data_IF_588839771450
#
_entry.id   IF_588839771450
#
_cell.length_a   1.000
_cell.length_b   1.000
_cell.length_c   1.000
_cell.angle_alpha   90.00
_cell.angle_beta   90.00
_cell.angle_gamma   90.00
#
_symmetry.space_group_name_H-M   'P 1'
#
loop_
_entity.id
_entity.type
_entity.pdbx_description
1 polymer ?
#
# COMPACT_ATOMS: atom_id res chain seq x y z
N UNK A 1 -12.79 -47.94 -14.34
CA UNK A 1 -12.17 -47.31 -15.14
C UNK A 1 -12.28 -45.40 -14.03
N UNK A 2 -11.02 -44.96 -13.40
CA UNK A 2 -10.59 -43.96 -13.30
C UNK A 2 -10.95 -42.55 -13.94
N UNK A 3 -11.57 -41.91 -13.65
CA UNK A 3 -12.42 -40.78 -13.95
C UNK A 3 -11.12 -39.94 -14.88
N UNK A 4 -10.86 -40.12 -16.32
CA UNK A 4 -10.13 -39.07 -17.18
C UNK A 4 -10.83 -37.67 -17.50
N UNK A 5 -12.46 -37.22 -16.87
CA UNK A 5 -12.61 -36.04 -16.86
C UNK A 5 -11.78 -35.54 -15.43
N UNK A 6 -11.54 -35.94 -14.50
CA UNK A 6 -10.57 -35.56 -13.33
C UNK A 6 -9.46 -34.97 -13.17
N UNK A 7 -8.72 -36.10 -14.28
CA UNK A 7 -7.55 -35.86 -14.32
C UNK A 7 -7.00 -34.80 -15.09
N UNK A 8 -8.07 -34.56 -16.39
CA UNK A 8 -7.64 -33.11 -17.03
C UNK A 8 -7.82 -32.15 -16.71
N UNK A 9 -8.89 -32.00 -15.41
CA UNK A 9 -9.15 -30.79 -14.45
C UNK A 9 -8.00 -30.58 -13.28
N UNK A 10 -7.24 -31.16 -13.60
CA UNK A 10 -6.56 -31.21 -12.48
C UNK A 10 -4.92 -30.56 -13.30
N UNK A 11 -4.90 -31.25 -14.11
CA UNK A 11 -3.73 -30.96 -15.43
C UNK A 11 -3.99 -29.66 -15.85
N UNK A 12 -5.17 -28.85 -16.12
CA UNK A 12 -5.38 -27.84 -16.58
C UNK A 12 -5.14 -27.15 -15.39
N UNK A 13 -5.21 -26.98 -13.99
CA UNK A 13 -4.83 -26.05 -13.31
C UNK A 13 -3.48 -25.90 -12.77
N UNK A 14 -2.72 -26.68 -12.82
CA UNK A 14 -1.38 -27.08 -12.78
C UNK A 14 -0.96 -26.78 -13.87
N UNK A 15 -0.96 -26.44 -15.22
CA UNK A 15 -0.67 -25.86 -16.78
C UNK A 15 -1.00 -24.34 -16.45
N UNK A 16 -2.13 -23.90 -15.40
CA UNK A 16 -2.42 -22.46 -15.23
C UNK A 16 -1.35 -21.76 -14.43
N UNK A 17 -1.56 -22.26 -13.43
CA UNK A 17 -0.36 -22.14 -12.06
C UNK A 17 1.03 -22.15 -12.87
N UNK A 18 1.48 -22.56 -13.79
CA UNK A 18 3.25 -22.99 -14.48
C UNK A 18 3.14 -21.58 -15.68
N UNK A 19 1.64 -21.46 -15.82
CA UNK A 19 2.01 -20.34 -16.66
C UNK A 19 2.12 -18.89 -16.46
N UNK A 20 1.19 -18.76 -15.14
CA UNK A 20 1.48 -17.66 -14.48
C UNK A 20 2.56 -17.22 -14.12
N UNK A 21 3.21 -18.13 -13.49
CA UNK A 21 4.70 -18.26 -12.67
C UNK A 21 5.37 -17.89 -14.27
N UNK A 22 5.59 -18.72 -14.96
CA UNK A 22 6.21 -18.04 -16.52
C UNK A 22 5.87 -16.54 -16.53
N UNK A 23 4.78 -15.85 -16.82
CA UNK A 23 4.33 -14.89 -17.16
C UNK A 23 4.76 -13.90 -16.13
N UNK A 24 4.54 -14.29 -14.87
CA UNK A 24 5.08 -13.17 -13.62
C UNK A 24 6.67 -13.17 -13.67
N UNK A 25 7.50 -14.65 -14.05
CA UNK A 25 9.14 -13.93 -14.07
C UNK A 25 9.20 -13.30 -15.52
N UNK A 26 8.78 -13.55 -16.50
CA UNK A 26 8.45 -12.69 -17.55
C UNK A 26 8.71 -11.30 -17.71
N UNK A 27 7.47 -10.95 -16.93
CA UNK A 27 6.86 -9.18 -16.55
C UNK A 27 8.18 -8.58 -15.89
N UNK A 28 8.63 -9.65 -14.19
CA UNK A 28 9.54 -9.41 -13.52
C UNK A 28 11.11 -8.70 -14.03
N UNK A 29 11.24 -9.57 -14.84
CA UNK A 29 12.39 -9.06 -15.79
C UNK A 29 12.44 -8.40 -16.78
N UNK A 30 11.40 -7.96 -17.60
CA UNK A 30 11.35 -6.46 -18.06
C UNK A 30 10.89 -5.58 -17.78
N UNK A 31 10.44 -6.28 -16.37
CA UNK A 31 10.18 -4.20 -15.46
C UNK A 31 12.01 -4.05 -14.86
N UNK A 32 12.91 -5.33 -14.34
CA UNK A 32 13.95 -4.97 -14.13
C UNK A 32 14.46 -4.54 -14.89
N UNK A 33 15.05 -5.20 -16.66
CA UNK A 33 15.36 -4.42 -17.26
C UNK A 33 15.00 -2.82 -17.70
N UNK A 34 14.21 -2.63 -17.64
CA UNK A 34 13.33 -1.40 -17.97
C UNK A 34 13.77 -0.01 -17.31
N UNK A 35 13.82 -0.48 -15.67
CA UNK A 35 14.19 0.19 -14.68
C UNK A 35 15.95 0.33 -14.15
N UNK A 36 16.32 -0.47 -14.55
CA UNK A 36 18.28 -0.75 -14.88
C UNK A 36 18.68 0.16 -16.23
N UNK A 37 17.26 0.29 -17.06
CA UNK A 37 18.27 0.73 -18.19
C UNK A 37 19.39 1.87 -17.98
N UNK A 38 20.01 1.73 -18.78
CA UNK A 38 21.31 2.80 -19.30
C UNK A 38 21.89 3.34 -20.66
N UNK A 39 21.71 4.38 -20.76
CA UNK A 39 22.55 4.94 -22.45
C UNK A 39 23.60 4.68 -22.73
N UNK A 40 24.55 4.13 -21.90
CA UNK A 40 25.88 3.61 -21.62
C UNK A 40 26.05 2.28 -22.07
N UNK A 41 25.18 1.34 -21.66
CA UNK A 41 25.00 -0.14 -22.22
C UNK A 41 24.77 -0.49 -23.78
N UNK A 42 25.14 -1.38 -24.44
CA UNK A 42 25.35 -1.68 -25.52
C UNK A 42 23.84 -1.90 -25.64
N UNK A 43 23.44 -1.42 -26.71
CA UNK A 43 21.68 -1.70 -27.08
C UNK A 43 21.68 -1.69 -28.50
N UNK A 44 20.21 -1.51 -29.00
CA UNK A 44 20.35 -1.37 -30.49
C UNK A 44 20.49 -0.29 -31.10
N UNK A 45 20.31 0.66 -30.28
CA UNK A 45 20.10 2.43 -30.58
C UNK A 45 21.75 2.97 -30.93
N UNK A 46 22.96 2.12 -29.86
CA UNK A 46 24.16 2.60 -29.24
C UNK A 46 25.03 0.78 -29.21
N UNK A 47 26.25 1.03 -29.47
CA UNK A 47 27.23 0.39 -28.94
C UNK A 47 28.00 0.11 -27.82
N UNK A 48 27.21 1.08 -27.27
CA UNK A 48 27.86 1.24 -25.76
C UNK A 48 28.80 1.77 -25.25
N UNK A 49 29.93 2.04 -24.44
CA UNK A 49 31.21 2.50 -24.25
C UNK A 49 32.07 1.79 -23.75
N UNK A 50 31.99 0.50 -24.15
CA UNK A 50 33.27 -0.68 -23.54
C UNK A 50 33.21 -0.59 -22.01
N UNK A 51 32.43 0.09 -21.26
CA UNK A 51 32.62 -0.47 -19.30
C UNK A 51 31.49 -1.39 -18.96
N UNK A 52 31.40 -1.97 -18.30
CA UNK A 52 30.65 -2.93 -17.74
C UNK A 52 29.35 -2.71 -17.61
N UNK A 53 28.42 -3.42 -18.09
CA UNK A 53 26.60 -3.70 -17.92
C UNK A 53 26.61 -3.72 -16.98
N UNK A 54 25.67 -1.84 -16.89
CA UNK A 54 24.90 -1.93 -15.66
C UNK A 54 23.51 -2.31 -15.61
N UNK A 55 23.11 -2.72 -16.78
CA UNK A 55 21.62 -3.30 -16.67
C UNK A 55 21.54 -4.61 -15.74
N UNK A 56 20.88 -4.91 -14.49
CA UNK A 56 20.57 -5.45 -13.94
C UNK A 56 20.15 -7.03 -14.53
N UNK A 57 19.31 -7.11 -15.94
CA UNK A 57 19.17 -7.72 -17.04
C UNK A 57 20.30 -8.52 -17.64
N UNK A 58 21.76 -7.78 -17.69
CA UNK A 58 22.61 -8.17 -18.48
C UNK A 58 22.54 -7.82 -19.67
N UNK A 59 23.54 -8.48 -21.12
CA UNK A 59 23.33 -7.38 -22.29
C UNK A 59 22.04 -8.43 -22.75
N UNK A 60 21.26 -8.96 -22.34
CA UNK A 60 19.71 -9.50 -23.04
C UNK A 60 18.90 -8.05 -22.59
N UNK A 61 18.91 -7.94 -21.40
CA UNK A 61 18.26 -7.34 -20.84
C UNK A 61 17.88 -5.44 -21.55
N UNK A 62 19.49 -5.01 -21.23
CA UNK A 62 20.06 -3.72 -21.70
C UNK A 62 19.71 -3.85 -23.46
N UNK A 63 19.80 -4.74 -24.08
CA UNK A 63 19.14 -4.72 -25.70
C UNK A 63 17.80 -4.51 -25.43
N UNK A 64 17.00 -5.14 -24.86
CA UNK A 64 15.77 -5.55 -24.55
C UNK A 64 14.71 -4.15 -24.32
N UNK A 65 15.59 -3.49 -23.72
CA UNK A 65 15.43 -2.36 -22.45
C UNK A 65 15.82 -0.92 -23.88
N UNK A 66 16.59 -1.40 -24.20
CA UNK A 66 16.87 -0.09 -25.56
C UNK A 66 15.93 -0.10 -26.38
N UNK A 67 15.44 -1.09 -26.86
CA UNK A 67 14.90 -1.73 -27.86
C UNK A 67 13.56 -1.12 -27.96
N UNK A 68 12.58 -1.46 -26.41
CA UNK A 68 11.69 -1.21 -25.97
C UNK A 68 11.72 0.74 -25.52
N UNK A 69 12.29 1.28 -25.08
CA UNK A 69 12.79 2.18 -25.08
C UNK A 69 12.61 3.56 -26.34
N UNK A 70 13.94 3.01 -27.75
CA UNK A 70 13.57 3.57 -29.21
C UNK A 70 12.36 3.36 -29.66
N UNK A 71 11.73 2.56 -29.38
CA UNK A 71 10.08 2.21 -30.20
C UNK A 71 9.35 3.13 -29.79
N UNK A 72 8.87 2.95 -28.12
CA UNK A 72 7.75 2.96 -27.66
C UNK A 72 7.99 4.36 -26.37
N UNK A 73 9.12 4.49 -25.97
CA UNK A 73 9.67 5.67 -24.85
C UNK A 73 8.96 4.73 -23.93
N UNK A 74 8.61 6.17 -22.62
CA UNK A 74 7.91 5.46 -21.17
C UNK A 74 6.92 4.48 -21.51
N UNK A 75 6.26 4.48 -22.50
CA UNK A 75 5.47 3.77 -22.45
C UNK A 75 5.56 2.06 -22.69
N UNK A 76 6.96 1.96 -22.79
CA UNK A 76 7.50 0.08 -22.56
C UNK A 76 6.92 -0.22 -21.17
N UNK A 77 7.35 0.73 -19.91
CA UNK A 77 6.64 0.38 -18.99
C UNK A 77 4.93 -0.23 -18.72
N UNK A 78 4.34 0.04 -19.72
CA UNK A 78 3.18 -0.05 -19.60
C UNK A 78 3.31 -1.96 -20.39
N UNK A 79 3.65 -2.34 -20.95
CA UNK A 79 3.99 -3.65 -21.56
C UNK A 79 3.45 -4.40 -20.14
N UNK A 80 4.77 -4.80 -19.61
CA UNK A 80 4.90 -5.85 -18.77
C UNK A 80 3.81 -5.66 -17.53
N UNK A 81 3.04 -4.07 -16.92
CA UNK A 81 1.98 -3.78 -16.45
C UNK A 81 0.65 -4.64 -17.08
N UNK A 82 0.73 -4.22 -17.66
CA UNK A 82 -0.59 -4.72 -18.21
C UNK A 82 -0.77 -5.86 -18.51
N UNK A 83 0.24 -6.65 -19.43
CA UNK A 83 0.71 -8.44 -19.13
C UNK A 83 0.46 -8.97 -18.01
N UNK A 84 0.80 -8.46 -16.68
CA UNK A 84 0.99 -8.74 -15.49
C UNK A 84 -0.16 -8.61 -15.21
N UNK A 85 -0.96 -7.53 -15.29
CA UNK A 85 -3.04 -6.97 -14.79
C UNK A 85 -3.29 -8.57 -15.60
N UNK A 86 -3.56 -8.84 -17.21
CA UNK A 86 -4.11 -9.91 -17.39
C UNK A 86 -4.07 -11.36 -16.41
N UNK A 87 -2.53 -11.72 -16.22
CA UNK A 87 -1.99 -12.95 -15.47
C UNK A 87 -2.94 -13.13 -14.51
N UNK A 88 -2.68 -12.14 -13.32
CA UNK A 88 -3.58 -12.01 -12.34
C UNK A 88 -5.14 -12.06 -12.56
N UNK A 89 -5.79 -11.53 -13.18
CA UNK A 89 -7.15 -11.49 -13.45
C UNK A 89 -7.53 -12.71 -13.98
N UNK A 90 -6.35 -13.41 -14.81
CA UNK A 90 -7.11 -15.01 -15.46
C UNK A 90 -6.41 -16.47 -14.09
N UNK A 91 -5.94 -16.10 -13.48
CA UNK A 91 -5.90 -16.91 -12.10
C UNK A 91 -6.75 -16.23 -11.46
N UNK A 92 -7.09 -15.36 -11.17
CA UNK A 92 -8.32 -15.02 -9.91
C UNK A 92 -9.95 -15.33 -10.45
N UNK A 93 -9.70 -15.43 -11.92
CA UNK A 93 -10.84 -16.26 -12.75
C UNK A 93 -10.93 -17.31 -12.64
N UNK A 94 -11.78 -18.28 -11.85
CA UNK A 94 -11.85 -19.23 -11.98
C UNK A 94 -12.73 -19.47 -13.07
N UNK A 95 -12.54 -19.62 -14.09
CA UNK A 95 -13.56 -19.79 -14.86
C UNK A 95 -13.31 -21.18 -15.39
N UNK A 96 -14.46 -22.22 -15.65
CA UNK A 96 -14.13 -23.59 -15.82
C UNK A 96 -14.61 -23.62 -17.23
N UNK A 97 -14.23 -22.58 -18.14
CA UNK A 97 -14.02 -22.59 -19.53
C UNK A 97 -13.06 -23.23 -20.17
N UNK A 98 -13.29 -24.50 -20.65
CA UNK A 98 -12.44 -25.46 -21.17
C UNK A 98 -11.82 -24.89 -22.59
N UNK A 99 -12.70 -23.89 -23.33
CA UNK A 99 -12.41 -23.13 -24.43
C UNK A 99 -11.88 -21.86 -24.56
N UNK A 100 -10.84 -21.99 -25.02
CA UNK A 100 -9.93 -20.55 -25.58
C UNK A 100 -10.77 -19.93 -26.78
N UNK A 101 -11.35 -18.41 -26.01
CA UNK A 101 -12.23 -17.78 -27.42
C UNK A 101 -10.80 -17.13 -28.01
N UNK A 102 -10.50 -17.56 -29.16
CA UNK A 102 -9.93 -16.53 -30.07
C UNK A 102 -10.22 -15.04 -30.27
N UNK A 103 -11.79 -15.05 -30.35
CA UNK A 103 -11.99 -13.76 -30.85
C UNK A 103 -12.33 -12.70 -29.54
N UNK A 104 -12.29 -13.25 -28.24
CA UNK A 104 -11.75 -12.53 -26.87
C UNK A 104 -10.31 -12.09 -26.64
N UNK A 105 -9.91 -13.10 -27.18
CA UNK A 105 -8.63 -12.89 -27.44
C UNK A 105 -7.80 -11.92 -28.28
N UNK A 106 -8.33 -11.88 -29.35
CA UNK A 106 -7.93 -10.84 -30.46
C UNK A 106 -8.05 -9.75 -30.66
N UNK A 107 -9.78 -9.05 -29.48
CA UNK A 107 -9.93 -7.80 -29.24
C UNK A 107 -9.32 -7.24 -28.12
N UNK A 108 -8.83 -8.15 -27.11
CA UNK A 108 -7.68 -7.88 -26.19
C UNK A 108 -6.87 -7.80 -26.43
N UNK A 109 -5.80 -8.14 -27.61
CA UNK A 109 -4.68 -7.76 -27.90
C UNK A 109 -4.80 -6.54 -28.83
N UNK A 110 -6.10 -6.55 -29.70
CA UNK A 110 -6.46 -4.97 -30.07
C UNK A 110 -6.44 -3.46 -28.92
N UNK A 111 -7.08 -4.04 -27.88
CA UNK A 111 -6.80 -2.92 -26.84
C UNK A 111 -5.51 -2.94 -26.47
N UNK A 112 -4.41 -3.39 -25.86
CA UNK A 112 -3.17 -3.50 -25.67
C UNK A 112 -2.71 -2.82 -26.64
N UNK A 113 -2.57 -2.78 -28.49
CA UNK A 113 -2.14 -2.59 -29.28
C UNK A 113 -2.78 -0.41 -29.22
N UNK A 114 -3.88 -0.47 -29.05
CA UNK A 114 -4.50 1.01 -29.28
C UNK A 114 -3.87 1.69 -27.81
N UNK A 115 -3.69 1.20 -26.52
CA UNK A 115 -2.81 1.41 -25.53
C UNK A 115 -1.90 2.27 -25.15
N UNK A 116 -0.96 1.14 -26.40
CA UNK A 116 0.93 1.29 -26.76
C UNK A 116 0.50 2.69 -27.59
N UNK A 117 -0.35 2.34 -28.60
CA UNK A 117 -0.09 3.31 -29.78
C UNK A 117 -0.51 4.73 -29.27
N UNK A 118 -1.61 4.92 -28.67
CA UNK A 118 -2.06 6.03 -28.02
C UNK A 118 -1.03 6.88 -26.87
N UNK A 119 -0.48 5.83 -25.83
CA UNK A 119 -0.04 6.23 -24.56
C UNK A 119 1.79 6.40 -25.46
N UNK A 120 1.87 6.17 -26.14
CA UNK A 120 3.47 6.65 -27.09
C UNK A 120 3.21 8.04 -27.95
N UNK A 121 1.95 8.34 -28.02
CA UNK A 121 1.63 9.87 -29.16
C UNK A 121 1.36 10.49 -28.13
N UNK A 122 1.09 10.07 -26.68
CA UNK A 122 0.76 10.85 -25.68
C UNK A 122 1.85 11.26 -25.21
N UNK A 123 2.76 10.66 -24.81
CA UNK A 123 4.18 10.68 -24.20
C UNK A 123 4.85 12.14 -25.14
N UNK A 124 5.18 11.51 -26.17
CA UNK A 124 5.86 12.42 -27.56
C UNK A 124 4.78 14.03 -27.17
N UNK A 125 4.09 13.87 -26.87
CA UNK A 125 3.35 15.04 -27.17
C UNK A 125 3.16 16.31 -25.44
N UNK A 126 3.80 15.43 -24.68
CA UNK A 126 3.98 16.32 -23.41
C UNK A 126 5.61 15.61 -23.13
N UNK A 127 6.80 15.66 -24.31
CA UNK A 127 7.78 16.03 -24.15
C UNK A 127 8.29 17.21 -23.84
N UNK A 128 8.86 17.18 -22.70
CA UNK A 128 9.49 19.23 -22.17
C UNK A 128 11.15 19.07 -22.62
N UNK A 129 11.69 18.09 -23.60
CA UNK A 129 13.18 18.32 -23.71
C UNK A 129 14.01 17.55 -23.05
N UNK A 130 13.65 17.16 -21.64
CA UNK A 130 14.53 16.77 -20.72
C UNK A 130 14.77 15.29 -20.58
N UNK A 131 14.35 14.52 -21.58
CA UNK A 131 14.28 13.17 -21.72
C UNK A 131 15.99 12.04 -21.75
N UNK A 132 15.98 11.38 -20.67
CA UNK A 132 17.46 10.58 -21.10
C UNK A 132 17.57 9.61 -21.71
N UNK A 133 16.25 9.17 -23.01
CA UNK A 133 15.91 8.38 -23.67
C UNK A 133 16.23 8.73 -24.96
N UNK A 134 17.00 7.87 -25.59
CA UNK A 134 17.61 7.84 -27.03
C UNK A 134 16.72 8.74 -28.13
N UNK A 135 15.35 8.58 -28.31
CA UNK A 135 14.37 8.81 -28.95
C UNK A 135 13.31 10.02 -28.47
N UNK A 136 13.60 10.33 -27.21
CA UNK A 136 12.66 11.35 -26.63
C UNK A 136 11.23 10.03 -25.72
N UNK A 137 10.72 10.97 -25.09
CA UNK A 137 9.48 10.62 -24.30
C UNK A 137 8.44 9.44 -24.93
N UNK A 138 8.25 9.79 -26.07
CA UNK A 138 7.14 8.89 -27.05
C UNK A 138 7.91 7.54 -27.39
N UNK A 139 9.60 7.76 -28.04
CA UNK A 139 9.91 6.46 -28.76
C UNK A 139 9.88 7.31 -29.97
N UNK A 140 10.66 6.37 -31.03
CA UNK A 140 10.01 6.57 -32.86
C UNK A 140 8.48 6.52 -33.10
N UNK A 141 8.04 5.51 -32.79
CA UNK A 141 6.29 5.50 -33.02
C UNK A 141 5.39 6.70 -32.05
N UNK A 142 5.78 6.82 -30.45
CA UNK A 142 5.35 8.17 -30.92
C UNK A 142 5.67 9.50 -31.07
N UNK A 143 6.69 9.81 -31.65
CA UNK A 143 6.65 11.05 -32.30
C UNK A 143 5.98 10.64 -33.66
N UNK A 144 6.18 9.91 -33.98
CA UNK A 144 5.52 9.89 -35.64
C UNK A 144 3.38 9.75 -35.87
N UNK A 145 3.34 9.04 -34.64
CA UNK A 145 2.11 9.32 -34.54
C UNK A 145 1.64 10.32 -33.59
N UNK A 146 2.37 11.30 -33.02
CA UNK A 146 1.65 13.06 -32.56
C UNK A 146 1.75 13.79 -33.35
N UNK A 147 3.31 13.71 -34.28
CA UNK A 147 2.86 14.44 -35.77
C UNK A 147 1.69 14.49 -36.50
N UNK A 148 1.84 13.49 -37.01
CA UNK A 148 0.28 12.93 -37.60
C UNK A 148 -0.50 13.57 -37.00
N UNK A 149 -1.27 13.38 -35.79
CA UNK A 149 -2.31 13.78 -34.96
C UNK A 149 -2.45 15.49 -34.90
N UNK A 150 -1.31 15.89 -34.38
CA UNK A 150 -0.79 17.37 -34.30
C UNK A 150 -1.04 18.20 -35.99
N UNK A 151 -0.78 17.57 -36.95
CA UNK A 151 -0.87 17.99 -38.12
C UNK A 151 -2.35 18.19 -38.52
N UNK A 152 -3.15 16.81 -38.45
CA UNK A 152 -4.42 16.89 -38.60
C UNK A 152 -5.48 17.53 -37.93
N UNK A 153 -5.42 17.50 -36.36
CA UNK A 153 -6.11 17.84 -35.16
C UNK A 153 -5.73 18.98 -34.36
N UNK A 154 -4.84 19.63 -34.77
CA UNK A 154 -3.88 20.36 -33.79
C UNK A 154 -3.47 19.60 -32.48
N UNK A 155 -2.02 20.57 -31.88
CA UNK A 155 -1.61 19.75 -30.59
C UNK A 155 -3.14 19.73 -29.38
N UNK A 156 -3.79 20.41 -29.55
CA UNK A 156 -4.86 20.19 -28.50
C UNK A 156 -5.68 19.39 -28.78
N UNK A 157 -6.36 19.74 -30.01
CA UNK A 157 -7.49 18.34 -30.17
C UNK A 157 -6.55 16.86 -30.71
N UNK A 158 -5.68 16.96 -30.88
CA UNK A 158 -4.66 15.71 -31.15
C UNK A 158 -4.84 15.19 -29.76
N UNK A 159 -3.94 15.69 -29.07
CA UNK A 159 -3.99 14.97 -26.90
C UNK A 159 -5.77 14.32 -26.90
N UNK A 160 -6.70 15.23 -27.14
CA UNK A 160 -7.82 15.03 -26.41
C UNK A 160 -8.51 13.47 -27.17
N UNK A 161 -8.60 13.87 -28.42
CA UNK A 161 -7.93 12.30 -29.63
C UNK A 161 -7.63 11.13 -28.93
N UNK A 162 -6.48 11.19 -28.39
CA UNK A 162 -5.47 10.24 -28.30
C UNK A 162 -5.57 9.62 -27.11
N UNK A 163 -6.20 10.44 -25.88
CA UNK A 163 -6.85 10.22 -24.38
C UNK A 163 -8.03 9.28 -24.75
N UNK A 164 -9.00 9.39 -25.43
CA UNK A 164 -9.96 9.07 -26.17
C UNK A 164 -9.78 7.89 -26.03
N UNK A 165 -8.75 7.50 -27.35
CA UNK A 165 -8.55 6.38 -27.91
C UNK A 165 -7.58 5.58 -26.32
N UNK A 166 -6.54 6.06 -26.01
CA UNK A 166 -6.04 5.54 -24.71
C UNK A 166 -7.25 4.33 -24.02
N UNK A 167 -8.23 5.70 -23.31
CA UNK A 167 -9.20 4.88 -22.37
C UNK A 167 -10.20 4.12 -22.82
N UNK A 168 -10.55 4.15 -24.13
CA UNK A 168 -10.93 3.02 -25.13
C UNK A 168 -10.38 1.56 -24.89
N UNK A 169 -9.16 2.00 -25.47
CA UNK A 169 -7.56 0.46 -25.65
C UNK A 169 -7.97 0.23 -23.96
N UNK A 170 -7.90 0.82 -23.00
CA UNK A 170 -8.03 0.81 -21.91
C UNK A 170 -8.74 -0.53 -21.16
N UNK A 171 -10.26 0.29 -21.70
CA UNK A 171 -11.46 -0.73 -21.54
C UNK A 171 -11.91 -1.98 -22.32
N UNK A 172 -11.19 -2.02 -23.47
CA UNK A 172 -10.91 -3.44 -24.24
C UNK A 172 -10.18 -4.26 -23.52
N UNK A 173 -8.80 -4.23 -22.68
CA UNK A 173 -8.17 -5.02 -22.85
C UNK A 173 -8.41 -5.46 -21.11
N UNK A 174 -8.51 -4.53 -20.61
CA UNK A 174 -8.98 -4.65 -18.90
C UNK A 174 -10.68 -5.27 -18.39
N UNK A 175 -11.56 -4.95 -19.29
CA UNK A 175 -12.79 -5.49 -18.93
C UNK A 175 -13.40 -4.62 -18.11
N UNK A 176 -12.47 -3.37 -17.83
CA UNK A 176 -13.12 -2.53 -16.80
C UNK A 176 -14.36 -1.45 -16.77
N UNK A 177 -15.52 -1.58 -16.13
CA UNK A 177 -16.77 -0.27 -16.80
C UNK A 177 -16.34 0.60 -15.61
N UNK A 178 -15.84 1.46 -16.26
CA UNK A 178 -15.75 3.21 -15.60
C UNK A 178 -16.60 3.46 -14.69
N UNK A 179 -18.21 3.32 -14.99
CA UNK A 179 -18.85 3.34 -13.90
C UNK A 179 -18.38 2.76 -12.38
N UNK A 180 -18.36 1.49 -12.50
CA UNK A 180 -17.92 0.56 -11.24
C UNK A 180 -17.20 1.56 -10.73
N UNK A 181 -16.14 1.42 -11.70
CA UNK A 181 -14.40 1.98 -11.29
C UNK A 181 -14.18 3.62 -10.41
N UNK A 182 -15.60 4.60 -11.09
CA UNK A 182 -15.96 5.70 -10.46
C UNK A 182 -16.65 5.71 -8.95
N UNK A 183 -17.44 4.45 -9.13
CA UNK A 183 -18.06 4.13 -7.73
C UNK A 183 -17.05 3.92 -6.19
N UNK A 184 -15.82 2.89 -7.20
CA UNK A 184 -14.93 2.47 -6.21
C UNK A 184 -13.83 3.65 -5.67
N UNK A 185 -13.77 4.46 -6.84
CA UNK A 185 -12.55 5.01 -6.03
C UNK A 185 -13.64 6.34 -5.25
N UNK A 186 -14.45 6.86 -5.50
CA UNK A 186 -15.28 7.60 -4.73
C UNK A 186 -15.55 6.90 -3.57
N UNK A 187 -16.14 5.47 -3.57
CA UNK A 187 -15.76 5.22 -2.16
C UNK A 187 -14.84 5.35 -1.66
N UNK A 188 -13.48 4.61 -1.63
CA UNK A 188 -12.28 4.73 -0.95
C UNK A 188 -12.10 6.63 -0.84
N UNK A 189 -12.06 7.41 -2.10
CA UNK A 189 -11.81 8.74 -1.62
C UNK A 189 -12.81 9.41 0.11
N UNK A 190 -13.85 8.88 0.11
CA UNK A 190 -15.26 9.12 1.28
C UNK A 190 -14.65 8.37 2.24
N UNK A 191 -14.00 7.02 2.11
CA UNK A 191 -13.60 6.89 3.33
C UNK A 191 -12.44 7.24 3.49
N UNK A 192 -11.36 7.77 2.82
CA UNK A 192 -10.12 8.11 3.25
C UNK A 192 -9.97 9.53 3.66
N UNK A 193 -11.08 10.49 3.31
CA UNK A 193 -11.14 11.37 4.03
C UNK A 193 -11.96 11.51 5.43
N UNK A 194 -12.63 10.35 5.51
CA UNK A 194 -13.53 10.45 6.76
C UNK A 194 -12.44 9.61 7.76
N UNK A 195 -11.42 8.70 7.31
CA UNK A 195 -10.44 8.28 8.29
C UNK A 195 -9.08 9.58 7.91
N UNK A 196 -9.47 10.36 7.40
CA UNK A 196 -8.12 11.75 7.57
C UNK A 196 -9.21 12.74 8.77
N UNK A 197 -10.15 12.97 8.65
CA UNK A 197 -10.85 13.58 9.35
C UNK A 197 -11.08 13.59 10.88
N UNK A 198 -11.51 12.01 11.00
CA UNK A 198 -11.37 11.46 12.28
C UNK A 198 -9.64 11.25 13.13
N UNK A 199 -8.95 11.29 12.22
CA UNK A 199 -7.74 11.64 13.13
C UNK A 199 -7.33 12.81 13.30
N UNK A 200 -7.21 13.65 12.58
CA UNK A 200 -7.39 15.46 12.61
C UNK A 200 -8.34 15.46 14.06
N UNK A 201 -9.86 15.51 14.13
CA UNK A 201 -10.50 15.14 14.82
C UNK A 201 -10.27 15.07 16.53
N UNK A 202 -9.65 13.55 16.68
CA UNK A 202 -8.97 12.80 17.34
C UNK A 202 -7.91 13.94 18.33
N UNK A 203 -6.57 14.14 17.01
CA UNK A 203 -5.69 15.04 17.03
C UNK A 203 -5.84 16.32 17.90
N UNK A 204 -7.15 16.88 17.87
CA UNK A 204 -7.42 18.59 18.30
C UNK A 204 -8.03 17.74 19.89
N UNK A 205 -8.87 16.91 19.75
CA UNK A 205 -9.70 16.59 21.18
C UNK A 205 -8.39 16.15 22.12
N UNK A 206 -7.46 15.28 21.89
CA UNK A 206 -6.27 15.04 22.52
C UNK A 206 -5.32 16.43 23.18
N UNK A 207 -5.14 16.98 22.02
CA UNK A 207 -4.40 17.85 22.48
C UNK A 207 -4.91 19.39 23.38
N UNK A 208 -6.40 19.38 23.39
CA UNK A 208 -7.55 20.26 23.94
C UNK A 208 -7.25 19.45 25.83
N UNK A 209 -7.30 18.40 25.32
CA UNK A 209 -7.73 17.35 26.79
C UNK A 209 -5.97 17.32 27.56
N UNK A 210 -4.74 17.35 26.47
CA UNK A 210 -3.80 17.79 27.25
C UNK A 210 -3.36 19.06 28.07
N UNK A 211 -4.09 19.77 27.12
CA UNK A 211 -4.05 21.57 27.88
C UNK A 211 -4.96 22.05 28.97
N UNK A 212 -5.81 20.95 29.06
CA UNK A 212 -6.73 21.20 30.55
C UNK A 212 -6.30 20.64 31.72
N UNK A 213 -5.76 19.57 31.38
CA UNK A 213 -4.60 18.25 32.00
C UNK A 213 -3.55 19.74 32.77
N UNK A 214 -3.04 19.87 31.90
CA UNK A 214 -1.97 20.73 32.35
C UNK A 214 -2.53 21.76 33.30
N UNK A 215 -3.56 22.76 32.64
CA UNK A 215 -4.23 23.64 33.75
C UNK A 215 -4.41 23.45 34.90
N UNK A 216 -5.39 22.26 35.23
CA UNK A 216 -5.59 21.56 36.24
C UNK A 216 -4.73 21.18 37.05
N UNK A 217 -3.55 20.66 36.84
CA UNK A 217 -2.42 20.21 37.78
C UNK A 217 -2.16 21.57 38.33
N UNK A 218 -1.79 22.58 37.38
CA UNK A 218 -1.27 23.74 37.80
C UNK A 218 -1.83 24.71 38.62
N UNK A 219 -3.46 24.55 38.83
CA UNK A 219 -4.24 24.98 39.76
C UNK A 219 -4.36 24.22 40.96
N UNK A 220 -4.18 22.75 40.65
CA UNK A 220 -4.25 21.75 42.34
C UNK A 220 -2.74 22.27 42.90
N UNK A 221 -1.63 22.67 41.74
CA UNK A 221 -0.04 23.15 42.63
C UNK A 221 -0.57 24.24 43.74
N UNK A 222 -1.58 25.28 42.67
CA UNK A 222 -1.31 26.67 43.90
C UNK A 222 -2.38 26.18 45.04
N UNK A 223 -3.21 25.73 45.10
CA UNK A 223 -4.12 25.16 46.12
C UNK A 223 -3.20 24.53 46.86
N UNK A 224 -2.44 23.47 47.04
CA UNK A 224 -1.32 22.81 47.70
C UNK A 224 -0.81 23.76 48.51
N UNK A 225 -0.02 24.63 47.54
CA UNK A 225 1.13 25.41 48.64
C UNK A 225 0.25 26.39 49.34
N UNK A 226 -1.19 26.60 48.56
CA UNK A 226 -1.67 27.63 50.16
C UNK A 226 -2.33 26.64 51.33
N UNK A 227 -2.50 25.63 50.53
CA UNK A 227 -2.92 24.91 52.26
C UNK A 227 -1.55 24.68 53.02
N UNK A 228 -0.67 24.24 52.26
CA UNK A 228 0.43 24.15 52.67
C UNK A 228 1.66 25.42 53.65
N UNK A 229 1.17 26.64 53.44
CA UNK A 229 1.35 27.57 54.52
C UNK A 229 0.80 27.90 54.95
N UNK A 230 -0.66 27.86 54.72
CA UNK A 230 -1.63 28.22 56.17
C UNK A 230 -1.66 26.95 57.34
N UNK A 231 -0.94 25.97 56.67
CA UNK A 231 -0.92 24.63 57.49
C UNK A 231 0.84 25.52 58.69
N UNK A 232 1.56 25.88 57.97
CA UNK A 232 3.02 26.23 58.40
C UNK A 232 2.67 27.11 59.56
N UNK A 233 1.29 28.24 59.03
CA UNK A 233 0.95 29.35 60.08
C UNK A 233 0.05 28.61 61.20
N UNK A 234 -0.60 27.49 61.58
CA UNK A 234 -0.93 27.16 62.41
C UNK A 234 0.11 26.61 63.56
N UNK A 235 -0.28 26.80 64.93
CA UNK A 235 0.27 26.78 65.96
C UNK A 235 -0.23 24.71 66.02
N UNK A 236 1.00 24.28 66.94
CA UNK A 236 0.60 22.76 66.76
C UNK A 236 -0.67 22.53 67.96
N UNK A 237 -1.57 21.68 67.97
CA UNK A 237 -2.08 21.22 69.23
C UNK A 237 -1.73 21.32 70.48
N UNK A 238 -2.22 22.07 71.53
CA UNK A 238 -1.63 21.70 72.74
C UNK A 238 -2.06 20.42 73.65
N UNK A 239 -2.14 19.52 73.68
CA UNK A 239 -2.04 18.10 73.82
C UNK A 239 -2.56 17.99 74.85
N UNK A 240 -3.27 18.06 75.74
CA UNK A 240 -3.96 17.95 77.38
C UNK A 240 -3.47 16.82 77.72
N UNK A 241 -2.76 16.22 78.50
CA UNK A 241 -2.47 14.56 78.58
C UNK A 241 -3.69 14.33 79.38
N UNK A 242 -4.30 13.25 78.93
CA UNK A 242 -5.23 12.34 79.42
C UNK A 242 -4.82 12.39 81.07
N UNK A 243 -5.39 12.86 82.00
CA UNK A 243 -5.44 12.51 83.51
C UNK A 243 -6.42 11.25 84.12
N UNK A 244 -7.01 10.58 82.88
CA UNK A 244 -7.59 9.42 83.83
C UNK A 244 -7.24 7.68 82.93
N UNK A 245 -6.48 7.17 83.48
CA UNK A 245 -6.10 5.86 82.98
C UNK A 245 -7.85 5.34 82.15
N UNK A 246 -7.16 5.19 81.12
CA UNK A 246 -8.16 4.31 80.37
C UNK A 246 -8.48 2.71 80.60
N UNK A 247 -9.32 2.64 81.16
CA UNK A 247 -9.85 0.85 81.54
C UNK A 247 -10.18 0.74 80.56
N UNK A 248 -8.97 -1.04 80.38
CA UNK A 248 -9.03 -1.75 79.02
C UNK A 248 -10.39 -2.75 79.29
N UNK A 249 -10.91 -1.98 78.03
CA UNK A 249 -12.18 -3.06 77.06
C UNK A 249 -12.19 -4.48 77.18
N UNK A 250 -13.33 -5.38 78.15
CA UNK A 250 -13.41 -6.32 77.64
C UNK A 250 -13.67 -7.37 76.05
N UNK A 251 -13.85 -6.30 75.25
CA UNK A 251 -14.04 -6.39 74.20
C UNK A 251 -12.08 -6.59 73.62
N UNK A 252 -11.03 -5.99 74.22
CA UNK A 252 -9.96 -6.42 73.57
C UNK A 252 -9.16 -7.66 74.19
N UNK A 253 -9.56 -7.76 75.53
CA UNK A 253 -9.13 -8.87 76.41
C UNK A 253 -9.72 -10.30 75.21
N UNK A 254 -10.86 -10.23 75.03
CA UNK A 254 -11.52 -11.22 74.08
C UNK A 254 -11.18 -11.47 72.98
N UNK A 255 -10.22 -10.33 71.99
CA UNK A 255 -9.63 -10.74 70.77
C UNK A 255 -8.50 -11.05 70.97
N UNK A 256 -7.86 -10.65 72.19
CA UNK A 256 -5.86 -10.72 72.13
C UNK A 256 -6.30 -12.43 72.53
N UNK A 257 -7.20 -12.84 72.91
CA UNK A 257 -7.61 -14.77 73.52
C UNK A 257 -8.01 -15.02 72.29
N UNK A 258 -8.73 -14.73 71.21
CA UNK A 258 -9.02 -15.28 70.35
C UNK A 258 -7.96 -15.48 68.95
N UNK A 259 -6.64 -15.04 69.18
CA UNK A 259 -5.59 -14.87 68.14
C UNK A 259 -4.67 -15.69 68.53
N UNK A 260 -4.65 -16.25 69.48
CA UNK A 260 -3.98 -17.38 70.19
C UNK A 260 -4.60 -18.87 69.96
N UNK A 261 -5.28 -19.23 69.41
CA UNK A 261 -6.10 -20.29 68.74
C UNK A 261 -5.99 -20.60 67.77
N UNK A 262 -5.22 -19.50 66.45
CA UNK A 262 -5.33 -20.40 65.51
C UNK A 262 -4.02 -20.45 64.51
N UNK A 263 -4.05 -21.68 64.06
CA UNK A 263 -2.39 -21.89 63.31
C UNK A 263 -2.97 -21.16 61.60
N UNK A 264 -2.33 -20.30 61.14
CA UNK A 264 -2.56 -20.02 59.68
C UNK A 264 -2.52 -21.21 58.79
N UNK A 265 -3.33 -22.26 58.07
CA UNK A 265 -3.11 -22.99 57.09
C UNK A 265 -1.99 -22.09 56.10
N UNK A 266 -1.27 -22.16 55.61
CA UNK A 266 -0.22 -21.38 54.61
C UNK A 266 -1.19 -22.22 52.81
N UNK A 267 -1.70 -21.44 52.52
CA UNK A 267 -2.25 -21.69 51.27
C UNK A 267 -1.40 -21.02 49.99
N UNK A 268 -1.25 -22.37 49.50
CA UNK A 268 0.01 -22.50 48.64
C UNK A 268 -0.65 -21.71 47.01
N UNK A 269 -0.63 -21.29 46.56
CA UNK A 269 -0.78 -20.34 45.27
C UNK A 269 -0.14 -20.73 44.49
N UNK A 270 -0.81 -21.98 43.44
CA UNK A 270 -0.18 -22.49 42.13
C UNK A 270 -0.62 -21.52 41.16
N UNK A 271 0.91 -21.06 40.21
CA UNK A 271 0.68 -19.95 39.40
C UNK A 271 0.48 -20.98 38.22
N UNK A 272 -1.04 -20.40 37.59
CA UNK A 272 -1.23 -21.34 35.95
C UNK A 272 -0.66 -20.44 35.59
N UNK A 273 0.62 -20.41 34.66
CA UNK A 273 1.17 -19.95 33.42
C UNK A 273 0.44 -20.82 32.24
N UNK A 274 -0.61 -19.71 31.58
CA UNK A 274 -1.48 -20.10 30.46
C UNK A 274 -0.20 -19.36 29.26
N UNK A 275 -0.03 -20.64 28.82
CA UNK A 275 0.91 -20.60 27.37
C UNK A 275 -0.38 -20.50 26.66
N UNK A 276 -0.16 -19.37 25.36
CA UNK A 276 -0.74 -19.36 24.20
C UNK A 276 0.45 -19.83 23.06
N UNK A 277 -0.64 -20.36 22.34
CA UNK A 277 0.41 -20.67 20.56
C UNK A 277 -0.77 -19.61 20.17
#
# INVERSE_FOLDING_TARGET
MPDSTNANSFLGSRLREGAFIGVAAVCLYLLMALLTYSASDPGWSATGSGASIRNLGGPTGAWLADVFFSLVGYAAYLFPLMLAYRAVVLLLQRTNEEHFDWTTFGIRVLGLVLVMISGTALAAMNDIGVSVLPQGTGGILGQAISGGFTVAFSATGGRMILVAIFLFGMTIFTDLSWLTTAEKVGAWSILAFNAARQRLTKGIEDFRTTRQREKAVEARKVVITEFVEKGKKRQPPKIKPLKRPVEKSDRLERENNKRCLRPQRLATYRILSCSMR
#
